data_IF_950756452679
#
_entry.id   IF_950756452679
#
_cell.length_a   1.000
_cell.length_b   1.000
_cell.length_c   1.000
_cell.angle_alpha   90.00
_cell.angle_beta   90.00
_cell.angle_gamma   90.00
#
_symmetry.space_group_name_H-M   'P 1'
#
loop_
_entity.id
_entity.type
_entity.pdbx_description
1 polymer ?
#
# COMPACT_ATOMS: atom_id res chain seq x y z
N UNK A 1 -18.56 14.32 -4.75
CA UNK A 1 -16.70 14.44 -4.26
C UNK A 1 -15.85 14.97 -5.21
N UNK A 2 -15.38 15.88 -5.37
CA UNK A 2 -14.16 15.92 -6.75
C UNK A 2 -13.24 15.13 -6.36
N UNK A 3 -12.47 14.76 -7.27
CA UNK A 3 -10.91 13.59 -7.18
C UNK A 3 -9.90 14.70 -6.32
N UNK A 4 -9.88 15.54 -7.01
CA UNK A 4 -9.01 16.73 -6.12
C UNK A 4 -9.22 16.91 -4.90
N UNK A 5 -10.44 16.97 -4.43
CA UNK A 5 -11.00 17.43 -2.99
C UNK A 5 -10.57 15.95 -2.06
N UNK A 6 -10.25 14.38 -2.26
CA UNK A 6 -10.51 13.35 -2.15
C UNK A 6 -8.96 13.39 -2.07
N UNK A 7 -8.45 13.71 -2.82
CA UNK A 7 -6.59 13.59 -2.23
C UNK A 7 -6.45 14.45 -1.91
N UNK A 8 -7.04 15.23 -1.83
CA UNK A 8 -6.77 16.41 -0.48
C UNK A 8 -6.89 16.09 0.83
N UNK A 9 -7.73 15.35 0.81
CA UNK A 9 -8.54 15.06 2.35
C UNK A 9 -7.95 13.66 2.86
N UNK A 10 -7.35 13.11 1.94
CA UNK A 10 -6.13 11.71 2.07
C UNK A 10 -5.20 12.00 2.41
N UNK A 11 -4.57 13.18 2.09
CA UNK A 11 -2.71 13.66 2.33
C UNK A 11 -3.32 14.24 3.57
N UNK A 12 -4.27 15.02 4.42
CA UNK A 12 -4.25 15.56 5.30
C UNK A 12 -4.92 14.41 6.30
N UNK A 13 -5.46 13.35 6.43
CA UNK A 13 -5.40 11.95 7.15
C UNK A 13 -4.20 11.66 7.37
N UNK A 14 -3.46 11.19 6.02
CA UNK A 14 -2.17 10.87 6.38
C UNK A 14 -1.19 11.04 6.63
N UNK A 15 -0.83 12.20 6.20
CA UNK A 15 0.32 13.21 6.88
C UNK A 15 -0.03 13.58 8.52
N UNK A 16 -1.69 13.59 9.41
CA UNK A 16 -1.97 13.47 10.64
C UNK A 16 -1.30 11.77 11.31
N UNK A 17 -1.63 11.14 10.49
CA UNK A 17 -2.07 9.56 11.00
C UNK A 17 -0.03 9.33 11.04
N UNK A 18 0.63 9.36 9.99
CA UNK A 18 1.79 8.91 9.41
C UNK A 18 2.87 9.50 10.16
N UNK A 19 3.16 9.44 11.36
CA UNK A 19 4.66 9.94 11.69
C UNK A 19 5.80 8.90 11.79
N UNK A 20 5.27 7.51 11.37
CA UNK A 20 6.14 6.79 11.24
C UNK A 20 6.58 6.62 9.57
N UNK A 21 7.59 5.97 8.87
CA UNK A 21 7.99 5.83 8.02
C UNK A 21 6.95 4.69 7.13
N UNK A 22 6.40 4.44 6.39
CA UNK A 22 6.47 3.58 5.28
C UNK A 22 7.30 2.63 5.10
N UNK A 23 7.67 2.00 4.81
CA UNK A 23 8.41 0.56 4.22
C UNK A 23 8.03 0.53 3.48
N UNK A 24 8.59 0.28 1.51
CA UNK A 24 7.88 0.77 0.73
C UNK A 24 9.11 -0.67 -0.13
N UNK A 25 8.80 -2.21 -0.60
CA UNK A 25 9.11 -2.85 -0.82
C UNK A 25 8.48 -3.75 -1.83
N UNK A 26 9.60 -4.91 -2.88
CA UNK A 26 8.88 -5.35 -4.08
C UNK A 26 9.18 -5.65 -4.94
N UNK A 27 8.56 -6.39 -6.18
CA UNK A 27 9.47 -6.50 -6.94
C UNK A 27 8.26 -6.25 -8.46
N UNK A 28 7.34 -5.05 -8.27
CA UNK A 28 7.06 -4.32 -9.01
C UNK A 28 7.40 -2.75 -9.33
N UNK A 29 8.20 -2.52 -9.80
CA UNK A 29 9.34 -1.34 -10.21
C UNK A 29 8.44 -0.06 -10.40
N UNK A 30 7.41 0.02 -11.28
CA UNK A 30 6.60 0.67 -11.88
C UNK A 30 5.67 1.44 -10.83
N UNK A 31 4.94 0.32 -10.00
CA UNK A 31 3.82 0.49 -8.72
C UNK A 31 5.05 1.31 -7.87
N UNK A 32 5.73 0.63 -7.39
CA UNK A 32 7.06 1.35 -6.33
C UNK A 32 6.97 2.91 -6.62
N UNK A 33 7.74 2.87 -7.70
CA UNK A 33 7.95 4.52 -8.04
C UNK A 33 6.54 5.34 -8.38
N UNK A 34 5.25 4.86 -8.79
CA UNK A 34 3.62 5.53 -8.38
C UNK A 34 3.79 5.35 -6.59
N UNK A 35 4.00 4.71 -5.92
CA UNK A 35 3.72 4.81 -4.86
C UNK A 35 4.60 5.90 -4.29
N UNK A 36 5.74 6.04 -4.35
CA UNK A 36 7.05 6.22 -3.92
C UNK A 36 6.49 8.17 -3.89
N UNK A 37 6.46 8.49 -5.35
CA UNK A 37 5.79 9.88 -6.30
C UNK A 37 4.61 10.04 -5.20
N UNK A 38 3.68 9.29 -5.03
CA UNK A 38 2.35 9.09 -4.17
C UNK A 38 2.72 9.74 -2.79
N UNK A 39 3.47 9.04 -1.89
CA UNK A 39 4.02 9.34 -0.60
C UNK A 39 4.69 10.55 -0.83
N UNK A 40 5.44 11.11 -1.66
CA UNK A 40 6.08 12.42 -1.26
C UNK A 40 5.54 13.46 -1.04
N UNK A 41 4.04 13.27 -2.83
CA UNK A 41 3.29 14.29 -2.94
C UNK A 41 2.40 14.42 -1.63
N UNK A 42 2.24 13.51 -0.82
CA UNK A 42 1.23 13.10 0.25
C UNK A 42 2.22 14.10 1.42
N UNK A 43 3.45 14.23 1.87
CA UNK A 43 4.23 14.59 2.42
C UNK A 43 4.21 13.34 3.47
N UNK A 44 4.05 11.82 3.23
CA UNK A 44 4.59 10.87 3.85
C UNK A 44 5.72 10.43 3.54
N UNK A 45 6.36 10.04 4.75
CA UNK A 45 7.67 9.69 4.88
C UNK A 45 8.11 8.16 4.16
N UNK A 46 8.77 7.92 3.57
CA UNK A 46 8.77 6.36 3.04
C UNK A 46 10.15 5.98 3.35
N UNK A 47 10.51 4.49 3.72
CA UNK A 47 11.92 3.91 3.68
C UNK A 47 12.23 2.66 2.65
N UNK A 48 13.28 2.32 2.94
CA UNK A 48 13.48 0.99 2.26
C UNK A 48 14.34 0.14 3.43
N UNK A 49 14.16 -1.38 3.26
CA UNK A 49 14.77 -1.93 4.02
C UNK A 49 16.21 -1.63 4.28
N UNK A 50 17.34 -0.97 3.29
CA UNK A 50 18.65 -0.78 3.36
C UNK A 50 18.75 0.54 4.51
N UNK A 51 18.05 0.79 4.49
CA UNK A 51 17.76 2.62 4.83
C UNK A 51 17.17 3.03 5.49
N UNK A 52 16.70 1.49 6.49
CA UNK A 52 15.23 1.25 7.58
C UNK A 52 15.88 1.50 8.95
N UNK A 53 16.13 2.42 9.61
CA UNK A 53 16.92 2.67 11.28
C UNK A 53 16.37 2.05 11.91
N UNK A 54 14.57 1.88 11.78
CA UNK A 54 14.17 1.17 13.17
C UNK A 54 12.83 0.32 12.09
N UNK A 55 12.33 -0.37 13.07
CA UNK A 55 11.57 -1.62 12.11
C UNK A 55 10.36 -0.84 11.72
N UNK A 56 9.56 -0.65 11.06
CA UNK A 56 8.81 0.12 10.31
C UNK A 56 7.53 -1.27 10.63
N UNK A 57 5.93 0.45 11.10
CA UNK A 57 5.04 0.16 11.40
C UNK A 57 4.31 -0.21 10.55
N UNK A 58 4.20 0.26 9.21
CA UNK A 58 3.74 -0.36 8.25
C UNK A 58 4.22 -0.84 6.98
N UNK A 59 4.37 -1.73 6.41
CA UNK A 59 4.73 -2.43 5.19
C UNK A 59 3.37 -2.27 3.69
N UNK A 60 4.52 -1.74 3.23
CA UNK A 60 3.54 -2.20 1.67
C UNK A 60 4.66 -2.87 0.63
N UNK A 61 4.04 -4.18 0.26
CA UNK A 61 4.56 -5.16 -0.81
C UNK A 61 4.20 -5.13 -2.03
N UNK A 62 4.79 -4.61 -2.86
CA UNK A 62 4.40 -4.28 -4.34
C UNK A 62 4.66 -5.55 -5.18
N UNK A 63 4.12 -6.33 -5.73
CA UNK A 63 4.59 -7.51 -5.87
C UNK A 63 3.73 -7.72 -7.71
N UNK A 64 4.78 -7.65 -8.94
CA UNK A 64 4.19 -8.29 -9.99
C UNK A 64 3.74 -9.74 -10.16
N UNK A 65 3.12 -10.00 -10.76
CA UNK A 65 2.21 -11.16 -10.95
C UNK A 65 2.94 -11.79 -11.57
N UNK A 66 3.73 -13.33 -11.38
CA UNK A 66 3.89 -14.40 -12.03
C UNK A 66 3.17 -15.04 -12.31
N UNK A 67 2.78 -15.67 -13.88
CA UNK A 67 1.82 -16.93 -14.21
C UNK A 67 2.55 -18.01 -13.13
N UNK A 68 3.54 -18.57 -13.30
CA UNK A 68 4.46 -19.63 -12.75
C UNK A 68 4.82 -19.71 -11.43
N UNK A 69 4.35 -18.59 -10.57
CA UNK A 69 4.80 -18.72 -8.91
C UNK A 69 3.51 -17.79 -8.34
N UNK A 70 3.03 -18.31 -7.26
CA UNK A 70 1.84 -17.96 -6.35
C UNK A 70 2.16 -16.40 -5.67
N UNK A 71 1.61 -15.24 -5.90
CA UNK A 71 1.78 -13.89 -5.66
C UNK A 71 1.83 -14.39 -3.95
N UNK A 72 1.22 -14.73 -3.19
CA UNK A 72 1.13 -15.60 -2.04
C UNK A 72 2.51 -16.03 -1.49
N UNK A 73 3.07 -16.22 -2.23
CA UNK A 73 4.21 -17.28 -1.76
C UNK A 73 4.97 -15.70 -1.90
N UNK A 74 5.61 -15.41 -2.54
CA UNK A 74 6.39 -14.15 -3.40
C UNK A 74 6.45 -13.51 -2.23
N UNK A 75 4.93 -13.09 -1.86
CA UNK A 75 4.42 -12.35 -0.34
C UNK A 75 5.13 -12.52 1.12
N UNK A 76 4.80 -13.90 1.19
CA UNK A 76 5.76 -14.58 2.14
C UNK A 76 6.90 -14.69 2.12
N UNK A 77 7.40 -15.03 1.25
CA UNK A 77 9.05 -15.31 0.87
C UNK A 77 9.62 -13.70 1.88
N UNK A 78 8.87 -12.55 0.46
CA UNK A 78 9.28 -11.11 0.85
C UNK A 78 9.42 -10.95 2.11
N UNK A 79 8.25 -11.10 2.96
CA UNK A 79 7.78 -10.76 4.35
C UNK A 79 8.78 -11.40 5.48
N UNK A 80 9.25 -12.79 5.31
CA UNK A 80 10.14 -13.33 5.96
C UNK A 80 12.16 -12.85 5.81
N UNK A 81 12.06 -12.44 4.88
CA UNK A 81 13.42 -11.58 4.39
C UNK A 81 13.84 -10.39 4.81
N UNK A 82 12.24 -9.41 5.15
CA UNK A 82 12.17 -8.23 5.52
C UNK A 82 11.94 -8.69 6.99
N UNK A 83 12.09 -9.58 7.88
CA UNK A 83 11.09 -9.77 9.14
C UNK A 83 11.77 -8.78 10.33
N UNK A 84 13.35 -8.80 10.26
CA UNK A 84 14.07 -8.23 11.34
C UNK A 84 13.53 -6.19 10.87
N UNK A 85 12.84 -6.27 9.99
CA UNK A 85 12.87 -4.58 9.48
C UNK A 85 11.35 -4.06 9.67
N UNK A 86 10.49 -5.36 10.24
CA UNK A 86 8.94 -4.97 10.48
C UNK A 86 8.54 -5.07 11.65
N UNK A 87 8.07 -3.98 12.42
CA UNK A 87 7.78 -4.21 13.70
C UNK A 87 6.68 -5.62 14.03
N UNK A 88 6.25 -5.95 15.32
CA UNK A 88 5.75 -6.97 15.71
C UNK A 88 4.04 -6.61 15.12
N UNK A 89 3.72 -5.83 15.44
CA UNK A 89 2.35 -4.92 15.15
C UNK A 89 2.37 -4.03 13.80
N UNK A 90 3.31 -4.28 13.09
CA UNK A 90 2.85 -3.82 11.70
C UNK A 90 1.78 -4.06 10.91
N UNK A 91 1.07 -3.00 10.41
CA UNK A 91 0.32 -3.52 9.31
C UNK A 91 1.20 -3.87 7.84
N UNK A 92 0.66 -4.98 7.31
CA UNK A 92 0.99 -5.72 6.28
C UNK A 92 0.48 -5.50 5.00
N UNK A 93 0.80 -4.88 3.69
CA UNK A 93 -0.11 -4.74 2.90
C UNK A 93 0.39 -5.11 1.58
N UNK A 94 0.05 -6.13 0.93
CA UNK A 94 0.42 -6.29 0.09
C UNK A 94 -0.46 -6.24 -1.68
N UNK A 95 0.16 -6.04 -2.44
CA UNK A 95 -0.05 -4.63 -2.86
C UNK A 95 -0.16 -6.09 -4.98
N UNK A 96 -0.47 -6.08 -5.66
CA UNK A 96 -0.19 -7.38 -6.92
C UNK A 96 -0.95 -6.88 -8.09
N UNK A 97 0.05 -6.42 -8.80
CA UNK A 97 -0.14 -5.90 -9.84
C UNK A 97 0.41 -7.10 -11.21
N UNK A 98 -0.45 -6.75 -11.53
CA UNK A 98 -0.89 -7.76 -12.78
C UNK A 98 -0.19 -7.07 -14.08
N UNK A 99 0.41 -8.21 -15.30
CA UNK A 99 0.20 -7.58 -16.76
C UNK A 99 -0.30 -6.63 -17.53
N UNK A 100 -2.10 -6.55 -17.24
CA UNK A 100 -2.73 -6.18 -17.54
C UNK A 100 -2.65 -4.89 -17.03
N UNK A 101 -2.52 -4.34 -15.58
CA UNK A 101 -2.26 -2.87 -15.00
C UNK A 101 -0.85 -2.23 -15.91
N UNK A 102 0.21 -3.07 -16.13
CA UNK A 102 1.45 -2.37 -16.88
C UNK A 102 0.69 -1.75 -18.04
N UNK A 103 -0.22 -2.39 -18.57
CA UNK A 103 -0.69 -2.18 -19.55
C UNK A 103 -1.67 -0.49 -19.38
N UNK A 104 -1.68 -0.15 -18.04
CA UNK A 104 -3.04 0.50 -17.43
C UNK A 104 -2.38 1.88 -17.55
N UNK A 105 -2.90 3.09 -17.82
CA UNK A 105 -2.68 4.59 -18.11
C UNK A 105 -2.47 5.01 -17.09
N UNK A 106 -1.25 6.05 -16.98
CA UNK A 106 -0.01 6.37 -15.44
C UNK A 106 -1.46 6.89 -14.58
N UNK A 107 -2.37 7.29 -15.24
CA UNK A 107 -3.44 8.41 -14.15
C UNK A 107 -4.42 7.47 -13.18
N UNK A 108 -4.30 5.73 -13.59
CA UNK A 108 -4.79 4.49 -12.97
C UNK A 108 -3.97 4.18 -11.66
N UNK A 109 -2.27 4.29 -12.24
CA UNK A 109 -1.32 3.70 -11.16
C UNK A 109 -1.60 4.74 -10.14
N UNK A 110 -1.97 6.41 -10.44
CA UNK A 110 -1.89 6.97 -9.47
C UNK A 110 -3.01 7.15 -8.41
N UNK A 111 -4.05 6.85 -9.18
CA UNK A 111 -5.54 6.42 -8.73
C UNK A 111 -4.99 5.34 -7.22
N UNK A 112 -4.49 4.04 -8.11
CA UNK A 112 -4.47 2.91 -6.95
C UNK A 112 -3.39 3.14 -6.11
N UNK A 113 -2.17 4.01 -6.25
CA UNK A 113 -1.51 4.88 -5.07
C UNK A 113 -2.23 5.09 -4.07
N UNK A 114 -3.14 6.44 -4.34
CA UNK A 114 -3.45 7.24 -3.20
C UNK A 114 -4.72 6.06 -2.47
N UNK A 115 -5.26 5.21 -2.82
CA UNK A 115 -6.59 4.39 -2.53
C UNK A 115 -5.12 3.32 -1.84
N UNK A 116 -3.84 3.25 -2.41
CA UNK A 116 -3.29 2.25 -1.22
C UNK A 116 -2.72 2.88 0.03
N UNK A 117 -2.25 3.92 -0.20
CA UNK A 117 -1.93 4.71 0.75
C UNK A 117 -3.33 5.43 1.94
N UNK A 118 -4.66 5.14 0.72
CA UNK A 118 -5.94 5.33 2.30
C UNK A 118 -5.84 4.52 3.25
N UNK A 119 -5.84 2.91 2.54
CA UNK A 119 -5.89 1.92 3.08
C UNK A 119 -4.73 1.65 4.47
N UNK A 120 -3.35 2.19 3.81
CA UNK A 120 -2.47 2.70 5.14
C UNK A 120 -3.08 3.22 6.53
N UNK A 121 -3.27 4.26 5.51
CA UNK A 121 -4.10 5.53 6.84
C UNK A 121 -5.21 4.99 7.86
N UNK A 122 -6.08 4.42 6.93
CA UNK A 122 -7.11 3.68 7.48
C UNK A 122 -6.27 2.42 8.50
N UNK A 123 -5.57 1.73 8.41
CA UNK A 123 -4.70 0.44 8.74
C UNK A 123 -4.14 1.02 10.50
N UNK A 124 -4.00 2.31 10.52
CA UNK A 124 -3.36 3.13 11.65
C UNK A 124 -3.86 3.43 12.36
N UNK A 125 -5.69 4.44 11.76
CA UNK A 125 -6.50 4.78 12.49
C UNK A 125 -6.97 3.34 13.33
N UNK A 126 -6.69 2.31 13.00
CA UNK A 126 -7.82 1.25 13.45
C UNK A 126 -6.44 0.05 14.58
N UNK A 127 -4.72 0.60 14.83
CA UNK A 127 -4.10 0.18 15.56
C UNK A 127 -4.58 0.21 17.08
N UNK A 128 -5.35 1.49 17.31
CA UNK A 128 -6.44 1.62 18.19
C UNK A 128 -7.46 0.46 18.38
N UNK A 129 -8.04 0.31 19.49
CA UNK A 129 -8.93 -1.37 19.17
C UNK A 129 -10.48 -0.53 18.95
N UNK A 130 -11.43 -1.22 18.06
CA UNK A 130 -12.53 -0.72 18.24
C UNK A 130 -13.33 -0.76 17.02
N UNK A 131 -12.78 -0.67 15.95
CA UNK A 131 -13.62 -0.38 14.68
C UNK A 131 -13.76 -2.15 13.24
N UNK A 132 -14.78 -2.60 14.10
CA UNK A 132 -15.02 -3.85 13.43
C UNK A 132 -15.79 -4.01 11.93
N UNK A 133 -15.82 -2.73 11.28
CA UNK A 133 -16.88 -2.34 10.25
C UNK A 133 -16.18 -1.77 8.71
N UNK A 134 -16.16 -3.32 8.12
CA UNK A 134 -15.68 -2.61 6.18
C UNK A 134 -17.05 -1.56 6.10
N UNK A 135 -16.44 -0.57 5.72
CA UNK A 135 -17.22 0.34 4.68
C UNK A 135 -17.51 -0.08 3.34
N UNK A 136 -18.51 0.26 3.02
CA UNK A 136 -19.35 -0.44 1.58
C UNK A 136 -18.17 0.34 0.48
N UNK A 137 -17.85 1.50 0.65
CA UNK A 137 -16.95 2.37 0.42
C UNK A 137 -15.61 1.75 0.12
N UNK A 138 -15.03 0.75 0.72
CA UNK A 138 -13.46 0.29 1.14
C UNK A 138 -14.15 -1.35 -0.68
N UNK A 139 -15.63 -1.71 -0.02
CA UNK A 139 -15.59 -2.87 -0.59
C UNK A 139 -15.02 -1.96 -2.57
N UNK A 140 -15.57 -1.39 -2.67
CA UNK A 140 -16.34 -0.42 -4.11
C UNK A 140 -14.84 -0.01 -4.38
N UNK A 141 -13.75 0.16 -3.65
CA UNK A 141 -12.81 0.56 -4.29
C UNK A 141 -11.99 -0.06 -4.06
N UNK A 142 -11.36 -1.80 -3.75
CA UNK A 142 -10.86 -2.94 -3.77
C UNK A 142 -11.61 -3.50 -5.32
N UNK A 143 -12.88 -3.81 -5.59
CA UNK A 143 -13.37 -3.78 -6.59
C UNK A 143 -12.83 -3.62 -7.63
N UNK A 144 -12.81 -2.40 -7.78
CA UNK A 144 -12.44 -1.02 -8.81
C UNK A 144 -10.92 -1.37 -9.17
N UNK A 145 -10.01 -1.49 -7.88
CA UNK A 145 -8.56 -2.19 -8.08
C UNK A 145 -8.37 -3.21 -8.74
N UNK A 146 -9.03 -4.16 -7.99
CA UNK A 146 -9.04 -5.68 -9.16
C UNK A 146 -9.58 -5.74 -10.40
N UNK A 147 -10.71 -4.85 -11.17
CA UNK A 147 -10.95 -4.81 -12.07
C UNK A 147 -9.47 -4.39 -12.97
N UNK A 148 -9.09 -3.39 -12.13
CA UNK A 148 -8.03 -2.63 -12.95
C UNK A 148 -6.21 -3.79 -12.28
N UNK A 149 -6.71 -4.86 -12.72
CA UNK A 149 -5.40 -5.20 -12.54
C UNK A 149 -4.87 -5.68 -11.22
N UNK A 150 -4.96 -4.90 -10.19
CA UNK A 150 -4.44 -5.13 -8.78
C UNK A 150 -5.02 -5.46 -7.47
N UNK A 151 -4.65 -6.45 -7.05
CA UNK A 151 -4.87 -7.21 -5.57
C UNK A 151 -4.24 -6.57 -4.56
N UNK A 152 -5.58 -5.97 -3.56
CA UNK A 152 -4.97 -5.81 -2.31
C UNK A 152 -5.23 -7.16 -1.02
N UNK A 153 -4.09 -7.38 -0.40
CA UNK A 153 -4.12 -8.27 0.14
C UNK A 153 -3.49 -7.71 1.82
N UNK A 154 -4.34 -7.69 2.62
CA UNK A 154 -3.82 -7.01 3.83
C UNK A 154 -3.73 -8.80 4.75
N UNK A 155 -2.77 -8.44 5.12
CA UNK A 155 -1.60 -9.22 6.64
C UNK A 155 -1.79 -8.76 7.63
N UNK A 156 -2.32 -9.84 8.99
CA UNK A 156 -2.11 -8.93 10.38
C UNK A 156 -1.55 -10.70 11.27
#
# INVERSE_FOLDING_TARGET
MSKKKRAEQLRAIAAHVLTAPILLEGDADELLTVLRAGARAAGIPVTDHALAARPARVVVLAIDRDARRSSLVKAATLLRELENHIAPDAVRIVVVQSARSRLAPPKLQRLVASEILFHVALALSNVVPGQKERTLRQRFGLTTLDAAGFRILRFG
#
